data_IF_333336157981
#
_entry.id   IF_333336157981
#
_cell.length_a   1.000
_cell.length_b   1.000
_cell.length_c   1.000
_cell.angle_alpha   90.00
_cell.angle_beta   90.00
_cell.angle_gamma   90.00
#
_symmetry.space_group_name_H-M   'P 1'
#
loop_
_entity.id
_entity.type
_entity.pdbx_description
1 polymer ?
#
# COMPACT_ATOMS: atom_id res chain seq x y z
N UNK A 1 40.03 -72.31 -23.66
CA UNK A 1 38.58 -72.64 -24.53
C UNK A 1 37.62 -72.55 -23.58
N UNK A 2 36.77 -71.61 -23.20
CA UNK A 2 35.59 -71.22 -23.43
C UNK A 2 34.23 -72.14 -22.88
N UNK A 3 33.66 -70.95 -21.92
CA UNK A 3 32.50 -69.71 -22.50
C UNK A 3 32.07 -69.24 -21.54
N UNK A 4 31.69 -68.04 -21.46
CA UNK A 4 30.74 -67.21 -20.49
C UNK A 4 29.11 -67.39 -21.56
N UNK A 5 28.49 -67.48 -20.42
CA UNK A 5 26.71 -66.94 -20.87
C UNK A 5 26.00 -67.24 -19.58
N UNK A 6 25.25 -66.48 -18.86
CA UNK A 6 24.94 -64.95 -20.03
C UNK A 6 23.58 -64.85 -18.64
N UNK A 7 23.58 -64.00 -17.68
CA UNK A 7 22.63 -63.39 -16.73
C UNK A 7 22.37 -62.05 -17.19
N UNK A 8 20.91 -61.89 -17.89
CA UNK A 8 20.52 -60.78 -18.47
C UNK A 8 20.00 -59.80 -17.63
N UNK A 9 20.95 -58.53 -17.22
CA UNK A 9 20.93 -57.33 -16.70
C UNK A 9 20.06 -56.31 -17.59
N UNK A 10 18.83 -56.52 -16.43
CA UNK A 10 17.53 -55.70 -17.40
C UNK A 10 17.80 -53.99 -17.43
N UNK A 11 17.69 -54.08 -18.27
CA UNK A 11 17.67 -52.19 -18.74
C UNK A 11 16.70 -51.33 -18.29
N UNK A 12 16.17 -51.48 -17.17
CA UNK A 12 15.14 -50.94 -16.79
C UNK A 12 15.49 -49.86 -15.58
N UNK A 13 16.50 -49.79 -14.87
CA UNK A 13 16.87 -49.03 -13.43
C UNK A 13 17.69 -47.70 -13.67
N UNK A 14 18.28 -47.62 -14.72
CA UNK A 14 18.95 -46.40 -15.08
C UNK A 14 18.74 -45.38 -15.67
N UNK A 15 17.83 -45.38 -16.29
CA UNK A 15 16.86 -44.12 -16.84
C UNK A 15 16.48 -42.95 -15.59
N UNK A 16 15.38 -43.49 -14.87
CA UNK A 16 14.77 -43.36 -13.55
C UNK A 16 15.72 -41.94 -12.83
N UNK A 17 16.68 -42.20 -12.91
CA UNK A 17 17.73 -41.45 -11.59
C UNK A 17 18.17 -40.18 -12.73
N UNK A 18 17.94 -40.02 -13.95
CA UNK A 18 18.88 -39.20 -15.26
C UNK A 18 17.58 -37.78 -14.68
N UNK A 19 16.48 -38.90 -15.34
CA UNK A 19 15.66 -37.39 -15.54
C UNK A 19 14.74 -36.94 -14.03
N UNK A 20 15.64 -37.22 -12.99
CA UNK A 20 15.40 -36.52 -11.83
C UNK A 20 16.86 -35.24 -11.44
N UNK A 21 17.72 -35.65 -12.42
CA UNK A 21 18.78 -34.75 -12.01
C UNK A 21 18.81 -33.39 -13.42
N UNK A 22 17.94 -34.30 -14.03
CA UNK A 22 18.02 -32.77 -15.62
C UNK A 22 16.70 -32.27 -15.62
N UNK A 23 15.40 -32.53 -14.28
CA UNK A 23 14.44 -31.61 -14.48
C UNK A 23 13.47 -32.71 -15.17
N UNK A 24 12.39 -32.88 -15.05
CA UNK A 24 11.27 -33.16 -15.83
C UNK A 24 10.68 -32.61 -16.56
N UNK A 25 10.67 -32.63 -18.03
CA UNK A 25 9.77 -31.20 -19.01
C UNK A 25 8.76 -30.89 -18.07
N UNK A 26 9.10 -29.43 -17.42
CA UNK A 26 7.39 -28.57 -16.92
C UNK A 26 6.70 -29.31 -18.35
N UNK A 27 5.32 -29.98 -17.83
CA UNK A 27 3.96 -29.74 -18.12
C UNK A 27 3.47 -28.94 -18.40
N UNK A 28 3.62 -28.27 -20.18
CA UNK A 28 2.80 -27.00 -20.54
C UNK A 28 1.48 -26.94 -20.19
N UNK A 29 0.91 -28.13 -19.82
CA UNK A 29 -0.57 -28.45 -19.47
C UNK A 29 -1.23 -28.13 -18.20
N UNK A 30 -0.49 -28.43 -16.81
CA UNK A 30 -0.39 -27.99 -15.54
C UNK A 30 -1.31 -26.68 -15.26
N UNK A 31 -1.83 -26.82 -15.26
CA UNK A 31 -2.66 -25.45 -14.99
C UNK A 31 -1.84 -24.71 -13.53
N UNK A 32 -1.12 -23.85 -13.76
CA UNK A 32 -0.17 -23.02 -12.58
C UNK A 32 -1.22 -22.80 -11.94
N UNK A 33 -1.11 -23.80 -10.24
CA UNK A 33 -2.13 -22.87 -9.15
C UNK A 33 -2.52 -21.77 -8.88
N UNK A 34 -3.70 -21.48 -9.06
CA UNK A 34 -4.25 -19.59 -8.99
C UNK A 34 -3.59 -19.55 -7.75
N UNK A 35 -2.82 -18.34 -7.56
CA UNK A 35 -2.05 -18.46 -6.44
C UNK A 35 -3.08 -17.80 -5.66
N UNK A 36 -4.31 -18.30 -4.59
CA UNK A 36 -5.53 -17.94 -4.05
C UNK A 36 -3.95 -16.22 -3.76
N UNK A 37 -4.48 -15.34 -3.93
CA UNK A 37 -4.35 -14.09 -3.56
C UNK A 37 -4.75 -13.49 -1.72
N UNK A 38 -4.02 -13.72 -0.58
CA UNK A 38 -4.19 -14.00 0.23
C UNK A 38 -5.19 -12.45 0.52
N UNK A 39 -6.54 -12.66 1.14
CA UNK A 39 -6.79 -11.28 1.29
C UNK A 39 -6.63 -10.30 1.80
N UNK A 40 -6.27 -9.29 1.53
CA UNK A 40 -5.51 -8.19 2.26
C UNK A 40 -5.70 -8.31 3.60
N UNK A 41 -5.11 -7.97 4.82
CA UNK A 41 -5.54 -8.17 5.88
C UNK A 41 -6.57 -7.17 6.43
N UNK A 42 -7.40 -7.08 7.03
CA UNK A 42 -8.66 -6.79 7.28
C UNK A 42 -8.13 -5.15 7.90
N UNK A 43 -7.14 -4.63 9.05
CA UNK A 43 -6.21 -3.83 9.26
C UNK A 43 -6.45 -2.65 8.35
N UNK A 44 -5.16 -3.69 7.38
CA UNK A 44 -4.75 -2.92 6.23
C UNK A 44 -5.79 -2.41 5.30
N UNK A 45 -7.08 -3.02 4.91
CA UNK A 45 -8.41 -2.35 4.20
C UNK A 45 -9.09 -0.98 5.20
N UNK A 46 -8.87 -1.61 6.56
CA UNK A 46 -9.41 -0.14 7.56
C UNK A 46 -8.38 0.88 7.44
N UNK A 47 -7.03 0.92 7.35
CA UNK A 47 -5.94 2.06 7.33
C UNK A 47 -6.07 2.15 5.90
N UNK A 48 -6.10 1.54 4.79
CA UNK A 48 -6.40 2.58 3.78
C UNK A 48 -7.65 3.23 2.84
N UNK A 49 -8.74 2.58 4.02
CA UNK A 49 -10.04 3.58 3.74
C UNK A 49 -9.91 5.14 4.53
N UNK A 50 -9.41 5.10 5.82
CA UNK A 50 -8.91 6.12 6.42
C UNK A 50 -8.38 7.10 6.07
N UNK A 51 -7.22 6.30 5.32
CA UNK A 51 -6.23 7.33 4.19
C UNK A 51 -7.01 7.92 3.23
N UNK A 52 -8.19 7.30 2.73
CA UNK A 52 -9.00 7.63 1.60
C UNK A 52 -9.86 8.83 2.00
N UNK A 53 -10.18 8.48 3.60
CA UNK A 53 -11.54 10.06 3.53
C UNK A 53 -10.28 11.08 4.03
N UNK A 54 -9.19 10.58 4.39
CA UNK A 54 -8.02 12.10 4.48
C UNK A 54 -8.15 12.64 3.27
N UNK A 55 -7.75 11.71 2.33
CA UNK A 55 -7.74 12.34 0.76
C UNK A 55 -9.10 13.00 0.04
N UNK A 56 -10.36 12.96 0.89
CA UNK A 56 -11.53 13.17 0.19
C UNK A 56 -11.45 14.69 0.94
N UNK A 57 -10.97 14.50 2.50
CA UNK A 57 -10.97 15.51 2.96
C UNK A 57 -10.36 16.24 2.65
N UNK A 58 -9.32 16.30 2.33
CA UNK A 58 -8.02 17.17 1.24
C UNK A 58 -8.69 17.64 0.31
N UNK A 59 -9.51 17.46 -0.71
CA UNK A 59 -10.32 17.64 -2.10
C UNK A 59 -11.24 18.79 -1.99
N UNK A 60 -12.24 18.08 -0.37
CA UNK A 60 -13.28 19.07 0.17
C UNK A 60 -12.53 20.62 0.17
N UNK A 61 -11.34 20.82 0.78
CA UNK A 61 -10.82 21.62 1.02
C UNK A 61 -10.03 22.41 -0.07
N UNK A 62 -9.71 22.02 -1.16
CA UNK A 62 -9.49 22.45 -1.98
C UNK A 62 -10.77 22.97 -2.79
N UNK A 63 -11.66 22.50 -3.02
CA UNK A 63 -12.94 22.94 -3.21
C UNK A 63 -13.28 24.27 -3.03
N UNK A 64 -13.39 24.50 -1.31
CA UNK A 64 -13.58 25.30 -0.43
C UNK A 64 -12.33 26.68 -1.01
N UNK A 65 -10.96 26.23 -0.72
CA UNK A 65 -10.41 27.02 -1.46
C UNK A 65 -10.73 28.08 -2.87
N UNK A 66 -10.90 27.36 -3.85
CA UNK A 66 -11.05 27.43 -5.23
C UNK A 66 -12.29 28.66 -4.67
N UNK A 67 -13.46 28.29 -4.52
CA UNK A 67 -14.91 29.26 -4.43
C UNK A 67 -14.24 29.93 -3.60
N UNK A 68 -13.38 30.09 -2.61
CA UNK A 68 -13.16 31.18 -1.97
C UNK A 68 -12.02 32.42 -2.86
N UNK A 69 -11.46 31.56 -4.00
CA UNK A 69 -10.38 32.61 -4.71
C UNK A 69 -11.92 33.04 -5.86
N UNK A 70 -12.78 32.49 -5.99
CA UNK A 70 -13.86 32.80 -6.77
C UNK A 70 -14.75 33.77 -6.41
N UNK A 71 -15.23 33.73 -5.16
CA UNK A 71 -15.97 34.32 -4.81
C UNK A 71 -15.74 35.79 -3.36
N UNK A 72 -14.60 35.55 -3.28
CA UNK A 72 -13.55 36.68 -2.24
C UNK A 72 -12.85 37.35 -3.00
N UNK A 73 -12.05 38.62 -2.17
CA UNK A 73 -10.66 39.31 -2.70
C UNK A 73 -9.52 38.71 -1.78
N UNK A 74 -9.02 37.74 -2.38
CA UNK A 74 -7.85 37.41 -2.03
C UNK A 74 -5.93 38.60 -2.32
N UNK A 75 -5.79 38.65 -1.37
CA UNK A 75 -4.75 39.51 -1.02
C UNK A 75 -3.64 39.53 -2.04
N UNK A 76 -3.57 37.78 -2.33
CA UNK A 76 -2.31 37.49 -3.78
C UNK A 76 -3.16 36.15 -4.44
N UNK A 77 -3.85 36.23 -5.61
CA UNK A 77 -4.37 35.33 -5.97
C UNK A 77 -3.15 34.62 -6.76
N UNK A 78 -1.89 34.11 -6.90
CA UNK A 78 -0.98 33.50 -6.79
C UNK A 78 -0.52 32.98 -5.69
N UNK A 79 -0.69 33.24 -4.69
CA UNK A 79 -0.80 32.56 -3.21
C UNK A 79 -1.70 31.49 -2.77
N UNK A 80 -2.98 31.96 -3.34
CA UNK A 80 -4.02 31.25 -3.25
C UNK A 80 -3.92 30.08 -3.90
N UNK A 81 -3.91 30.11 -5.06
CA UNK A 81 -3.53 29.15 -6.87
C UNK A 81 -2.71 28.17 -5.65
N UNK A 82 -1.66 28.35 -5.22
CA UNK A 82 -0.18 27.89 -4.72
C UNK A 82 -0.60 26.94 -3.72
N UNK A 83 -1.69 27.52 -2.55
CA UNK A 83 -2.34 26.90 -2.00
C UNK A 83 -3.40 25.65 -2.46
N UNK A 84 -4.33 26.03 -3.31
CA UNK A 84 -4.92 25.10 -3.76
C UNK A 84 -3.83 23.58 -4.44
N UNK A 85 -2.98 24.00 -5.33
CA UNK A 85 -2.46 23.34 -5.94
C UNK A 85 -1.61 22.32 -4.73
N UNK A 86 -0.85 22.63 -4.00
CA UNK A 86 -0.47 22.23 -2.99
C UNK A 86 -1.22 21.35 -2.14
N UNK A 87 -2.45 21.42 -1.76
CA UNK A 87 -3.49 20.94 -1.15
C UNK A 87 -3.76 19.48 -1.78
N UNK A 88 -3.94 19.55 -3.26
CA UNK A 88 -4.31 18.55 -4.35
C UNK A 88 -3.22 17.91 -4.03
N UNK A 89 -1.61 18.32 -4.30
CA UNK A 89 -0.63 17.41 -4.73
C UNK A 89 -0.94 16.62 -3.12
N UNK A 90 -0.76 17.02 -1.58
CA UNK A 90 -1.11 16.17 -0.63
C UNK A 90 -2.32 15.23 -0.54
N UNK A 91 -3.61 15.46 -1.32
CA UNK A 91 -4.67 15.02 -1.48
C UNK A 91 -4.36 13.54 -2.23
N UNK A 92 -3.32 13.84 -3.49
CA UNK A 92 -3.39 12.53 -5.00
C UNK A 92 -2.34 12.08 -4.02
N UNK A 93 -0.96 12.68 -3.13
CA UNK A 93 -0.43 11.62 -2.27
C UNK A 93 -0.94 10.61 -1.35
N UNK A 94 -1.73 11.10 -1.00
CA UNK A 94 -2.96 9.71 0.19
C UNK A 94 -3.49 8.98 -0.67
N UNK A 95 -4.06 9.61 -1.47
CA UNK A 95 -4.90 8.59 -2.59
C UNK A 95 -4.02 7.52 -3.26
N UNK A 96 -2.63 8.29 -3.61
CA UNK A 96 -2.20 6.91 -4.39
C UNK A 96 -1.64 5.86 -3.17
N UNK A 97 -0.91 6.14 -2.00
CA UNK A 97 -0.19 5.37 -0.67
C UNK A 97 -1.81 4.89 -0.60
N UNK A 98 -2.56 5.22 -0.50
CA UNK A 98 -4.32 4.50 0.05
C UNK A 98 -4.31 3.10 -0.98
N UNK A 99 -4.25 3.47 -2.33
CA UNK A 99 -4.27 2.65 -3.62
C UNK A 99 -2.87 1.61 -3.55
N UNK A 100 -2.11 2.02 -3.10
CA UNK A 100 -0.86 1.11 -2.38
C UNK A 100 -1.13 0.24 -1.37
N UNK A 101 -1.64 0.73 -0.29
CA UNK A 101 -2.40 -0.51 0.87
C UNK A 101 -3.37 -0.85 0.19
N UNK A 102 -4.40 -0.63 0.01
CA UNK A 102 -5.15 -1.85 -0.61
C UNK A 102 -4.78 -2.62 -1.33
N UNK A 103 -3.77 -2.77 -2.01
CA UNK A 103 -3.29 -3.63 -2.91
C UNK A 103 -1.97 -4.61 -1.87
N UNK A 104 -2.02 -3.50 -0.66
CA UNK A 104 -0.98 -4.70 -0.22
C UNK A 104 0.35 -4.62 -0.35
N UNK A 105 0.89 -3.28 -1.04
CA UNK A 105 2.40 -2.78 -2.14
C UNK A 105 3.21 -2.58 -0.35
N UNK A 106 4.47 -3.70 -0.86
CA UNK A 106 5.71 -3.03 -0.07
C UNK A 106 5.87 -2.02 0.44
N UNK A 107 5.88 -0.94 -0.63
CA UNK A 107 6.33 0.41 -0.55
C UNK A 107 5.53 1.18 -0.04
N UNK A 108 3.97 0.85 -0.03
CA UNK A 108 3.14 2.16 0.66
C UNK A 108 3.16 2.41 2.12
N UNK A 109 3.83 1.70 2.96
CA UNK A 109 4.07 2.21 4.28
C UNK A 109 4.88 3.04 4.63
N UNK A 110 6.15 3.01 4.46
CA UNK A 110 7.12 4.43 4.60
C UNK A 110 6.32 5.49 4.24
N UNK A 111 5.93 6.11 2.84
CA UNK A 111 5.34 7.58 2.68
C UNK A 111 4.16 7.42 3.13
N UNK A 112 2.94 6.57 3.68
CA UNK A 112 2.29 6.69 4.53
C UNK A 112 2.42 7.28 6.00
N UNK A 113 3.79 6.64 6.44
CA UNK A 113 3.45 7.12 7.88
C UNK A 113 4.50 8.95 8.10
N UNK A 114 5.02 9.09 6.82
CA UNK A 114 5.59 10.25 6.32
C UNK A 114 4.57 11.25 6.36
N UNK A 115 3.49 11.22 5.35
CA UNK A 115 2.75 12.02 5.12
C UNK A 115 1.41 12.26 6.42
N UNK A 116 1.43 11.08 7.34
CA UNK A 116 0.73 11.49 8.73
C UNK A 116 1.17 12.17 9.76
N UNK A 117 2.69 12.19 9.68
CA UNK A 117 3.71 13.27 10.25
C UNK A 117 3.42 14.39 9.86
N UNK A 118 3.22 14.62 9.07
CA UNK A 118 3.05 15.67 8.62
C UNK A 118 1.73 16.40 8.75
N UNK A 119 0.77 15.32 8.06
CA UNK A 119 -0.97 15.96 7.98
C UNK A 119 -0.94 16.27 9.78
N UNK A 120 -0.16 15.65 10.57
CA UNK A 120 -0.12 15.60 12.03
C UNK A 120 0.17 16.79 12.18
N UNK A 121 1.49 17.05 11.73
CA UNK A 121 1.73 18.53 12.43
C UNK A 121 0.76 19.79 11.97
N UNK A 122 0.22 19.88 10.72
CA UNK A 122 -0.97 20.39 10.32
C UNK A 122 -2.03 20.68 10.97
N UNK A 123 -2.45 19.66 11.03
CA UNK A 123 -3.55 19.40 12.28
C UNK A 123 -3.48 20.08 13.60
N UNK A 124 -2.05 19.49 14.37
CA UNK A 124 -1.61 20.63 15.68
C UNK A 124 -1.78 21.97 15.43
N UNK A 125 -1.32 22.54 14.09
CA UNK A 125 -1.29 24.02 13.82
C UNK A 125 -3.04 24.68 14.07
N UNK A 126 -3.61 23.63 13.24
CA UNK A 126 -4.99 23.99 12.99
C UNK A 126 -5.27 24.05 14.44
N UNK A 127 -5.23 22.93 15.34
CA UNK A 127 -6.00 23.05 16.69
C UNK A 127 -5.69 23.98 17.31
N UNK A 128 -4.48 24.28 17.76
CA UNK A 128 -4.11 24.75 18.23
C UNK A 128 -3.14 26.47 18.45
N UNK A 129 -3.13 26.50 16.94
CA UNK A 129 -2.01 28.11 16.91
C UNK A 129 -2.79 28.95 16.26
N UNK A 130 -3.75 28.38 14.98
CA UNK A 130 -4.96 28.97 14.68
C UNK A 130 -6.69 28.87 15.25
N UNK A 131 -6.12 28.30 16.30
CA UNK A 131 -7.61 28.04 17.16
C UNK A 131 -8.37 27.46 16.65
N UNK A 132 -8.54 26.51 15.98
CA UNK A 132 -9.31 25.93 15.55
C UNK A 132 -9.72 24.36 15.64
N UNK A 133 -9.71 24.04 16.93
CA UNK A 133 -10.18 22.80 17.70
C UNK A 133 -11.06 21.76 17.15
N UNK A 134 -12.62 22.49 16.53
CA UNK A 134 -13.31 21.70 15.82
C UNK A 134 -12.61 21.37 14.93
N UNK A 135 -11.78 21.18 14.12
CA UNK A 135 -11.20 20.90 12.35
C UNK A 135 -10.00 20.39 12.89
N UNK A 136 -8.88 20.68 13.66
CA UNK A 136 -7.69 20.29 13.92
C UNK A 136 -7.74 18.82 14.86
N UNK A 137 -8.94 19.11 15.82
CA UNK A 137 -8.70 17.80 16.56
C UNK A 137 -9.71 16.74 15.85
N UNK A 138 -10.28 16.55 14.85
CA UNK A 138 -10.59 15.72 14.00
C UNK A 138 -9.59 15.04 12.95
N UNK A 139 -8.47 16.04 12.40
CA UNK A 139 -7.46 15.90 11.53
C UNK A 139 -6.54 14.64 12.49
N UNK A 140 -6.24 15.11 13.75
CA UNK A 140 -5.30 14.56 14.55
C UNK A 140 -5.75 12.80 15.13
N UNK A 141 -7.04 12.71 15.18
CA UNK A 141 -7.82 12.04 15.29
C UNK A 141 -7.48 10.91 14.27
N UNK A 142 -7.73 11.17 13.20
CA UNK A 142 -8.16 10.00 11.71
C UNK A 142 -6.34 9.79 11.90
N UNK A 143 -5.01 10.64 11.91
CA UNK A 143 -3.85 10.65 12.10
C UNK A 143 -3.17 9.80 13.07
N UNK A 144 -4.14 9.96 14.01
CA UNK A 144 -3.79 9.29 15.05
C UNK A 144 -4.26 7.25 15.17
N UNK A 145 -5.72 7.12 14.59
CA UNK A 145 -6.28 5.82 14.29
C UNK A 145 -5.21 5.26 13.70
N UNK A 146 -4.79 5.94 12.61
CA UNK A 146 -3.94 5.40 11.16
C UNK A 146 -2.88 5.14 11.85
N UNK A 147 -2.19 6.06 12.27
CA UNK A 147 -0.45 5.46 13.07
C UNK A 147 -1.03 3.91 14.03
N UNK A 148 -1.82 3.51 14.50
CA UNK A 148 -2.18 2.81 15.29
C UNK A 148 -2.42 1.78 14.34
N UNK A 149 -3.42 1.94 13.40
CA UNK A 149 -3.16 0.38 12.63
C UNK A 149 -2.04 0.19 11.69
N UNK A 150 -1.46 1.28 11.51
CA UNK A 150 -0.04 0.61 10.86
C UNK A 150 0.85 0.06 12.03
N UNK A 151 0.85 0.58 13.66
CA UNK A 151 1.42 -0.10 14.07
C UNK A 151 0.83 -1.79 14.83
N UNK A 152 -0.08 -1.92 14.76
CA UNK A 152 -0.44 -3.32 15.48
C UNK A 152 0.25 -4.55 14.55
N UNK A 153 0.29 -5.65 15.20
CA UNK A 153 0.97 -6.52 14.82
C UNK A 153 0.66 -7.33 13.85
N UNK A 154 -0.60 -7.44 13.22
CA UNK A 154 -1.14 -7.99 12.09
C UNK A 154 -0.65 -7.25 10.53
N UNK A 155 -0.64 -6.18 10.80
CA UNK A 155 0.11 -5.36 9.65
C UNK A 155 1.48 -5.34 9.67
N UNK A 156 2.09 -5.59 10.58
CA UNK A 156 4.01 -5.71 10.45
C UNK A 156 3.64 -6.90 10.55
N UNK A 157 3.31 -8.41 10.39
CA UNK A 157 3.56 -9.92 10.28
C UNK A 157 3.56 -9.37 8.62
N UNK A 158 2.01 -9.19 7.77
CA UNK A 158 2.16 -9.15 6.21
C UNK A 158 3.27 -8.71 5.64
N UNK A 159 3.95 -8.24 5.97
CA UNK A 159 5.48 -7.83 5.31
C UNK A 159 6.50 -8.18 5.34
N UNK A 160 6.76 -9.41 6.36
CA UNK A 160 8.09 -10.33 6.85
C UNK A 160 8.19 -11.57 6.31
N UNK A 161 6.19 -11.76 5.59
CA UNK A 161 6.25 -13.06 5.17
C UNK A 161 6.60 -12.72 3.96
N UNK A 162 7.13 -12.12 3.31
CA UNK A 162 7.24 -12.21 1.67
C UNK A 162 9.16 -11.88 1.58
#
# INVERSE_FOLDING_TARGET
MAGETGAADGPGRRSRRGERLFGAPADPGTPRPERERPAAPPALRRAALVVAVEALGLVGVAVVLVYLILTSTPTSTSAAVGEVVFVLLAATALGVTAAGLWRAAGWARAPVIVLQLLLGLVGYTIAFEAERPLIGLPVLALVAVELYLLATPEARLAYFDR
#
